data_IF_108752725618
#
_entry.id   IF_108752725618
#
_cell.length_a   1.000
_cell.length_b   1.000
_cell.length_c   1.000
_cell.angle_alpha   90.00
_cell.angle_beta   90.00
_cell.angle_gamma   90.00
#
_symmetry.space_group_name_H-M   'P 1'
#
loop_
_entity.id
_entity.type
_entity.pdbx_description
1 polymer ?
#
# COMPACT_ATOMS: atom_id res chain seq x y z
N UNK A 1 -2.42 15.93 -14.69
CA UNK A 1 -1.33 15.47 -13.56
C UNK A 1 -0.23 14.16 -14.12
N UNK A 2 0.72 14.12 -14.49
CA UNK A 2 1.30 13.02 -14.78
C UNK A 2 2.00 12.09 -13.81
N UNK A 3 1.73 10.81 -14.65
CA UNK A 3 2.33 9.68 -13.43
C UNK A 3 3.61 9.29 -13.60
N UNK A 4 4.54 9.48 -12.39
CA UNK A 4 6.17 9.67 -12.67
C UNK A 4 6.58 8.52 -11.78
N UNK A 5 5.65 7.89 -11.13
CA UNK A 5 5.44 7.28 -9.79
C UNK A 5 6.62 5.84 -9.83
N UNK A 6 5.50 5.61 -11.07
CA UNK A 6 6.14 4.18 -11.64
C UNK A 6 6.03 4.42 -13.35
N UNK A 7 7.19 3.67 -13.75
CA UNK A 7 7.53 3.92 -15.00
C UNK A 7 6.49 2.87 -15.78
N UNK A 8 5.28 3.35 -16.36
CA UNK A 8 4.26 2.75 -17.03
C UNK A 8 3.96 3.17 -18.58
N UNK A 9 3.56 2.37 -19.93
CA UNK A 9 3.60 2.70 -20.90
C UNK A 9 2.45 3.52 -21.25
N UNK A 10 1.74 4.02 -22.24
CA UNK A 10 0.38 4.49 -22.26
C UNK A 10 -0.23 2.97 -22.52
N UNK A 11 -0.34 2.00 -23.14
CA UNK A 11 -0.67 0.62 -23.40
C UNK A 11 -1.07 0.17 -22.09
N UNK A 12 -0.06 -0.15 -21.23
CA UNK A 12 -0.01 -0.22 -20.04
C UNK A 12 -0.98 0.36 -18.92
N UNK A 13 -1.39 1.70 -18.93
CA UNK A 13 -2.31 2.50 -18.09
C UNK A 13 -3.60 2.01 -18.70
N UNK A 14 -3.35 2.05 -20.03
CA UNK A 14 -5.07 1.49 -20.37
C UNK A 14 -5.49 0.40 -20.10
N UNK A 15 -4.69 -0.59 -19.71
CA UNK A 15 -5.13 -2.07 -18.97
C UNK A 15 -5.29 -2.17 -17.65
N UNK A 16 -4.93 -0.99 -17.18
CA UNK A 16 -5.34 -0.53 -15.68
C UNK A 16 -7.23 -0.78 -15.29
N UNK A 17 -7.32 -1.08 -14.36
CA UNK A 17 -8.57 -1.35 -13.60
C UNK A 17 -9.25 0.07 -12.88
N UNK A 18 -10.38 0.40 -13.51
CA UNK A 18 -10.76 1.84 -12.48
C UNK A 18 -9.63 1.64 -10.56
N UNK A 19 -10.28 0.99 -10.46
CA UNK A 19 -9.26 0.72 -9.02
C UNK A 19 -7.95 0.88 -9.13
N UNK A 20 -7.24 0.06 -9.53
CA UNK A 20 -6.12 0.65 -9.89
C UNK A 20 -4.97 1.81 -10.44
N UNK A 21 -5.96 2.72 -11.19
CA UNK A 21 -5.86 4.20 -11.72
C UNK A 21 -6.13 4.85 -10.21
N UNK A 22 -7.02 4.53 -9.27
CA UNK A 22 -7.43 5.48 -8.25
C UNK A 22 -6.28 4.89 -7.33
N UNK A 23 -5.45 3.97 -7.43
CA UNK A 23 -4.48 3.51 -6.69
C UNK A 23 -3.02 4.45 -6.92
N UNK A 24 -2.83 4.35 -8.16
CA UNK A 24 -1.94 5.01 -9.07
C UNK A 24 -1.86 6.51 -8.86
N UNK A 25 -3.66 6.89 -8.89
CA UNK A 25 -3.62 8.28 -8.29
C UNK A 25 -3.34 8.98 -7.29
N UNK A 26 -3.50 8.09 -6.28
CA UNK A 26 -3.12 8.27 -4.60
C UNK A 26 -1.62 8.42 -4.35
N UNK A 27 -1.17 7.69 -4.89
CA UNK A 27 0.40 7.60 -4.63
C UNK A 27 1.25 8.12 -5.62
N UNK A 28 0.39 8.96 -6.80
CA UNK A 28 1.09 10.11 -6.85
C UNK A 28 0.90 11.29 -6.59
N UNK A 29 -0.17 11.69 -5.59
CA UNK A 29 -0.36 12.48 -5.43
C UNK A 29 0.51 12.90 -3.90
N UNK A 30 0.82 11.59 -3.18
CA UNK A 30 1.82 11.34 -2.29
C UNK A 30 2.96 11.88 -2.72
N UNK A 31 3.62 11.18 -3.63
CA UNK A 31 4.67 12.08 -3.88
C UNK A 31 4.87 13.20 -4.23
N UNK A 32 3.53 13.62 -4.84
CA UNK A 32 3.77 15.54 -5.00
C UNK A 32 3.53 16.25 -3.88
N UNK A 33 3.05 15.42 -2.67
CA UNK A 33 3.00 16.08 -1.73
C UNK A 33 4.63 15.90 -0.55
N UNK A 34 5.07 14.75 -0.37
CA UNK A 34 6.42 14.69 -0.23
C UNK A 34 7.99 15.41 -0.76
N UNK A 35 7.24 15.76 -2.22
CA UNK A 35 7.94 16.93 -3.03
C UNK A 35 8.36 18.05 -2.15
N UNK A 36 6.61 18.39 -2.15
CA UNK A 36 6.43 20.05 -1.72
C UNK A 36 7.31 20.13 -0.14
N UNK A 37 6.96 19.15 0.32
CA UNK A 37 7.59 19.53 2.12
C UNK A 37 8.80 19.22 1.54
N UNK A 38 9.60 18.60 1.00
CA UNK A 38 11.24 18.35 0.84
C UNK A 38 11.60 19.85 0.57
N UNK A 39 10.84 20.61 -0.34
CA UNK A 39 11.14 21.63 -1.15
C UNK A 39 11.41 23.17 -0.08
N UNK A 40 9.91 23.17 0.61
CA UNK A 40 9.55 23.98 1.84
C UNK A 40 11.12 23.63 2.71
N UNK A 41 11.15 22.71 3.03
CA UNK A 41 12.13 22.39 4.44
C UNK A 41 13.54 23.19 4.08
N UNK A 42 13.87 22.57 2.41
CA UNK A 42 15.39 23.29 1.86
C UNK A 42 14.99 24.70 1.98
N UNK A 43 13.95 25.48 1.21
CA UNK A 43 13.96 27.04 1.27
C UNK A 43 14.17 27.78 2.68
N UNK A 44 13.30 27.21 3.26
CA UNK A 44 13.39 27.54 5.06
C UNK A 44 14.91 27.25 5.29
N UNK A 45 15.96 26.10 5.05
CA UNK A 45 16.80 25.92 5.24
C UNK A 45 17.83 26.96 4.69
N UNK A 46 18.11 27.10 3.41
CA UNK A 46 18.30 28.10 2.26
C UNK A 46 18.31 29.54 2.85
N UNK A 47 17.26 30.07 3.62
CA UNK A 47 17.25 31.29 4.57
C UNK A 47 17.82 31.19 5.70
N UNK A 48 17.49 30.31 6.67
CA UNK A 48 18.66 30.12 7.80
C UNK A 48 20.10 30.07 7.19
N UNK A 49 20.89 29.87 6.19
CA UNK A 49 22.09 29.88 6.38
C UNK A 49 22.59 31.11 5.74
N UNK A 50 21.48 32.20 5.03
CA UNK A 50 21.88 33.36 4.81
C UNK A 50 21.69 34.16 6.00
N UNK A 51 20.82 34.13 6.59
CA UNK A 51 20.49 34.86 7.80
C UNK A 51 22.14 34.53 9.04
N UNK A 52 22.10 33.36 8.95
CA UNK A 52 23.82 33.43 10.30
C UNK A 52 24.76 33.15 9.39
N UNK A 53 25.43 33.94 8.24
CA UNK A 53 26.51 33.90 7.18
C UNK A 53 27.15 32.65 7.09
N UNK A 54 26.85 31.73 7.38
CA UNK A 54 27.08 30.09 6.89
C UNK A 54 26.75 29.94 5.27
N UNK A 55 26.17 30.78 4.49
CA UNK A 55 25.74 30.07 2.91
C UNK A 55 27.05 29.77 2.03
N UNK A 56 28.28 30.12 2.56
CA UNK A 56 29.22 29.63 2.06
C UNK A 56 29.87 28.58 2.20
N UNK A 57 29.33 27.79 3.22
CA UNK A 57 29.36 26.58 3.98
C UNK A 57 28.75 25.07 3.01
N UNK A 58 29.60 24.15 2.99
CA UNK A 58 28.61 22.93 2.68
C UNK A 58 27.19 22.23 3.22
N UNK A 59 27.01 23.09 4.37
CA UNK A 59 25.85 22.54 5.35
C UNK A 59 24.56 22.87 4.53
N UNK A 60 24.83 23.76 3.37
CA UNK A 60 22.80 23.54 2.30
C UNK A 60 23.42 22.11 1.61
N UNK A 61 24.46 21.99 1.50
CA UNK A 61 24.80 21.03 0.14
C UNK A 61 24.59 19.46 0.93
N UNK A 62 24.71 19.06 2.22
CA UNK A 62 24.65 18.40 2.79
C UNK A 62 23.25 18.18 3.29
N UNK A 63 22.79 18.97 4.09
CA UNK A 63 21.10 19.02 4.25
C UNK A 63 20.12 18.84 2.86
N UNK A 64 20.76 19.12 1.72
CA UNK A 64 20.02 18.81 0.59
C UNK A 64 20.20 16.87 -0.28
N UNK A 65 20.98 16.85 0.59
CA UNK A 65 21.54 15.60 0.17
C UNK A 65 20.65 14.81 1.41
N UNK A 66 21.07 15.00 2.16
CA UNK A 66 19.87 14.55 3.57
C UNK A 66 18.63 14.26 3.05
N UNK A 67 17.59 15.40 2.51
CA UNK A 67 16.35 15.46 2.47
C UNK A 67 16.37 14.56 1.20
N UNK A 68 16.93 15.07 0.09
CA UNK A 68 16.85 14.00 -1.28
C UNK A 68 17.08 12.69 -1.18
N UNK A 69 18.21 11.91 0.38
CA UNK A 69 17.71 11.09 0.54
C UNK A 69 16.56 10.03 1.46
N UNK A 70 16.21 11.08 2.28
CA UNK A 70 14.99 10.85 2.65
C UNK A 70 13.61 10.60 1.40
N UNK A 71 13.34 11.29 0.65
CA UNK A 71 12.46 11.50 -0.08
C UNK A 71 12.48 10.27 -1.10
N UNK A 72 13.91 10.07 -1.07
CA UNK A 72 13.99 8.62 -2.59
C UNK A 72 13.26 7.29 -1.64
N UNK A 73 13.78 7.25 -0.27
CA UNK A 73 13.80 6.12 0.64
C UNK A 73 12.20 6.53 0.64
N UNK A 74 11.26 7.34 0.93
CA UNK A 74 9.85 7.16 0.92
C UNK A 74 9.06 6.59 -0.24
N UNK A 75 9.64 7.54 -1.48
CA UNK A 75 8.95 6.74 -2.74
C UNK A 75 9.45 5.58 -3.47
N UNK A 76 10.61 4.99 -2.72
CA UNK A 76 10.62 3.60 -2.94
C UNK A 76 9.51 3.27 -2.31
N UNK A 77 9.41 3.32 -0.76
CA UNK A 77 8.43 2.57 0.01
C UNK A 77 6.79 2.84 -1.01
N UNK A 78 6.43 4.03 -1.36
CA UNK A 78 5.63 4.04 -2.09
C UNK A 78 5.31 3.12 -3.42
N UNK A 79 6.09 3.30 -4.26
CA UNK A 79 6.20 2.09 -5.20
C UNK A 79 6.22 1.22 -4.89
N UNK A 80 6.78 0.21 -3.73
CA UNK A 80 6.61 -1.24 -3.73
C UNK A 80 5.13 -1.75 -2.77
N UNK A 81 4.61 -0.69 -2.12
CA UNK A 81 3.25 -0.73 -1.48
C UNK A 81 2.66 -0.47 -2.83
N UNK A 82 2.41 0.48 -4.22
CA UNK A 82 1.66 0.55 -5.43
C UNK A 82 1.92 -0.62 -6.31
N UNK A 83 2.77 -1.11 -6.15
CA UNK A 83 3.03 -2.46 -7.26
C UNK A 83 2.51 -3.87 -6.08
N UNK A 84 3.01 -3.62 -5.00
CA UNK A 84 2.07 -4.91 -3.96
C UNK A 84 0.69 -4.52 -4.53
N UNK A 85 -0.14 -3.51 -4.02
CA UNK A 85 -1.28 -3.30 -4.43
C UNK A 85 -2.13 -3.45 -5.52
N UNK A 86 -1.02 -3.41 -6.98
CA UNK A 86 -1.13 -3.70 -8.02
C UNK A 86 -1.36 -5.12 -8.62
N UNK A 87 -0.80 -5.95 -7.91
CA UNK A 87 -0.62 -6.90 -8.01
C UNK A 87 -1.83 -8.12 -7.26
N UNK A 88 -2.07 -7.74 -6.42
CA UNK A 88 -3.20 -7.77 -5.12
C UNK A 88 -4.76 -7.64 -6.36
N UNK A 89 -4.95 -6.67 -7.16
CA UNK A 89 -6.14 -6.69 -8.04
C UNK A 89 -5.57 -7.47 -8.87
N UNK A 90 -5.77 -8.69 -9.63
CA UNK A 90 -6.21 -9.56 -10.52
C UNK A 90 -7.21 -9.75 -10.71
N UNK A 91 -7.89 -9.00 -12.27
CA UNK A 91 -9.74 -9.48 -12.16
C UNK A 91 -9.86 -10.64 -11.97
N UNK A 92 -10.93 -11.12 -11.51
CA UNK A 92 -11.65 -12.39 -11.32
C UNK A 92 -12.79 -11.93 -12.01
N UNK A 93 -13.39 -12.77 -13.18
CA UNK A 93 -14.14 -12.81 -13.86
C UNK A 93 -15.33 -12.64 -13.67
N UNK A 94 -16.40 -11.84 -14.13
CA UNK A 94 -17.84 -12.19 -13.98
C UNK A 94 -18.09 -13.88 -13.83
N UNK A 95 -18.54 -14.14 -12.46
CA UNK A 95 -19.28 -15.28 -12.46
C UNK A 95 -19.66 -15.14 -10.77
N UNK A 96 -21.02 -14.43 -10.61
CA UNK A 96 -21.54 -15.47 -9.65
C UNK A 96 -21.78 -16.25 -7.86
N UNK A 97 -21.74 -15.76 -7.22
CA UNK A 97 -22.80 -16.12 -6.30
C UNK A 97 -22.26 -15.69 -4.95
N UNK A 98 -23.65 -14.80 -4.08
CA UNK A 98 -23.87 -14.57 -2.97
C UNK A 98 -23.98 -15.74 -2.30
N UNK A 99 -23.44 -16.37 -1.37
CA UNK A 99 -23.52 -16.83 -0.32
C UNK A 99 -23.49 -16.42 0.87
N UNK A 100 -24.37 -17.43 1.70
CA UNK A 100 -25.38 -16.52 3.10
C UNK A 100 -23.95 -17.46 4.53
N UNK A 101 -23.25 -16.18 4.48
CA UNK A 101 -22.23 -16.27 4.97
C UNK A 101 -22.41 -16.71 6.56
N UNK A 102 -22.48 -18.14 6.96
CA UNK A 102 -22.06 -18.64 8.36
C UNK A 102 -21.47 -17.64 9.86
N UNK A 103 -22.27 -17.60 10.65
CA UNK A 103 -21.77 -16.85 11.88
C UNK A 103 -21.09 -17.04 12.86
N UNK A 104 -19.65 -17.84 12.26
CA UNK A 104 -19.12 -18.63 13.08
C UNK A 104 -17.68 -17.88 13.24
N UNK A 105 -17.50 -17.30 12.05
CA UNK A 105 -15.56 -17.00 11.74
C UNK A 105 -15.11 -16.01 12.89
N UNK A 106 -15.49 -15.86 13.94
CA UNK A 106 -14.84 -15.50 15.16
C UNK A 106 -14.51 -13.66 14.97
N UNK A 107 -14.22 -13.32 13.88
CA UNK A 107 -14.73 -11.64 13.20
C UNK A 107 -15.88 -11.22 12.37
N UNK A 108 -15.99 -10.04 12.42
CA UNK A 108 -16.93 -9.28 12.10
C UNK A 108 -17.21 -9.64 10.47
N UNK A 109 -18.28 -10.12 9.62
CA UNK A 109 -18.48 -10.60 8.33
C UNK A 109 -19.57 -9.39 7.78
N UNK A 110 -18.94 -8.75 7.13
CA UNK A 110 -19.80 -7.50 6.72
C UNK A 110 -19.74 -7.32 5.05
N UNK A 111 -20.39 -7.80 4.41
CA UNK A 111 -20.74 -7.54 2.72
C UNK A 111 -20.86 -6.76 2.23
N UNK A 112 -21.26 -5.27 2.99
CA UNK A 112 -21.19 -4.30 2.84
C UNK A 112 -19.90 -3.09 2.70
N UNK A 113 -19.11 -3.60 3.48
CA UNK A 113 -17.45 -3.21 3.87
C UNK A 113 -16.86 -3.22 1.54
N UNK A 114 -15.90 -2.88 1.07
CA UNK A 114 -15.04 -3.16 0.78
C UNK A 114 -14.26 -4.57 0.82
N UNK A 115 -13.80 -5.30 -0.48
CA UNK A 115 -12.92 -6.02 -0.37
C UNK A 115 -11.72 -5.81 0.31
N UNK A 116 -10.89 -4.46 0.26
CA UNK A 116 -9.72 -4.04 1.26
C UNK A 116 -10.15 -4.15 2.96
N UNK A 117 -11.38 -3.84 3.05
CA UNK A 117 -11.88 -3.91 4.24
C UNK A 117 -11.82 -5.17 5.09
N UNK A 118 -12.72 -5.68 3.79
CA UNK A 118 -12.88 -7.35 4.70
C UNK A 118 -11.34 -8.08 4.73
N UNK A 119 -10.53 -7.63 3.78
CA UNK A 119 -8.86 -7.84 4.00
C UNK A 119 -8.42 -7.57 5.38
N UNK A 120 -8.50 -6.47 5.32
CA UNK A 120 -8.04 -6.11 6.57
C UNK A 120 -8.59 -6.69 7.77
N UNK A 121 -9.74 -7.12 8.09
CA UNK A 121 -10.46 -7.42 9.25
C UNK A 121 -10.18 -9.32 9.46
N UNK A 122 -9.58 -9.68 8.14
CA UNK A 122 -9.58 -11.10 8.42
C UNK A 122 -8.06 -11.16 8.62
N UNK A 123 -7.06 -10.41 8.25
CA UNK A 123 -5.92 -10.17 8.54
C UNK A 123 -5.78 -9.91 9.87
N UNK A 124 -5.96 -8.93 10.01
CA UNK A 124 -5.40 -8.54 11.51
C UNK A 124 -6.59 -9.34 12.70
N UNK A 125 -7.71 -10.15 12.47
CA UNK A 125 -7.78 -11.28 13.26
C UNK A 125 -6.75 -12.54 13.32
N UNK A 126 -6.33 -12.31 12.02
CA UNK A 126 -5.14 -14.27 12.41
C UNK A 126 -3.85 -13.75 12.73
N UNK A 127 -3.05 -12.58 12.15
CA UNK A 127 -2.08 -12.13 12.71
C UNK A 127 -1.95 -11.79 14.36
N UNK A 128 -3.53 -11.79 15.28
CA UNK A 128 -3.40 -12.07 16.66
C UNK A 128 -2.65 -12.97 17.33
N UNK A 129 -3.16 -14.37 16.27
CA UNK A 129 -2.53 -15.57 16.53
C UNK A 129 -0.93 -15.90 16.73
N UNK A 130 -0.03 -15.41 18.18
CA UNK A 130 1.49 -16.08 17.63
C UNK A 130 1.73 -17.09 16.85
N UNK A 131 1.30 -18.03 17.19
CA UNK A 131 2.16 -19.40 16.91
C UNK A 131 1.32 -19.64 15.21
N UNK A 132 2.65 -19.28 14.21
CA UNK A 132 2.09 -19.67 12.84
C UNK A 132 1.58 -20.42 12.19
N UNK A 133 2.09 -21.77 12.70
CA UNK A 133 1.11 -22.87 12.31
C UNK A 133 -0.01 -23.01 12.18
N UNK A 134 -0.75 -22.83 13.55
CA UNK A 134 -1.80 -22.95 14.32
C UNK A 134 -2.88 -21.32 13.40
N UNK A 135 -2.01 -20.69 13.23
CA UNK A 135 -2.86 -19.54 12.21
C UNK A 135 -2.83 -19.88 10.81
N UNK A 136 -2.12 -20.54 10.00
CA UNK A 136 -2.27 -20.86 8.69
C UNK A 136 -3.32 -22.33 8.67
N UNK A 137 -3.30 -22.69 9.58
CA UNK A 137 -4.19 -24.41 9.82
C UNK A 137 -5.42 -23.69 10.42
N UNK A 138 -5.88 -22.70 11.24
CA UNK A 138 -7.36 -22.20 11.16
C UNK A 138 -7.71 -21.49 10.27
N UNK A 139 -6.72 -20.39 9.34
CA UNK A 139 -7.57 -20.01 7.96
C UNK A 139 -7.34 -20.89 7.24
N UNK A 140 -7.13 -22.13 6.38
CA UNK A 140 -7.10 -22.77 6.00
C UNK A 140 -8.41 -23.78 6.26
N UNK A 141 -8.94 -23.72 7.31
CA UNK A 141 -9.89 -24.32 7.98
C UNK A 141 -11.15 -23.67 7.67
N UNK A 142 -10.68 -22.26 7.45
CA UNK A 142 -12.12 -21.06 7.48
C UNK A 142 -13.23 -21.13 6.14
N UNK A 143 -14.10 -21.62 5.84
CA UNK A 143 -14.49 -21.99 5.02
C UNK A 143 -15.49 -20.36 4.59
N UNK A 144 -15.80 -19.51 5.69
CA UNK A 144 -16.21 -17.93 5.41
C UNK A 144 -15.05 -16.91 5.23
N UNK A 145 -13.82 -17.28 5.78
CA UNK A 145 -13.03 -16.47 5.16
C UNK A 145 -12.33 -16.35 3.26
N UNK A 146 -12.81 -17.77 2.99
CA UNK A 146 -12.82 -18.34 1.64
C UNK A 146 -13.75 -17.48 0.77
N UNK A 147 -14.99 -17.59 1.43
CA UNK A 147 -16.18 -16.68 0.71
C UNK A 147 -16.27 -15.08 0.99
N UNK A 148 -15.88 -14.72 1.53
CA UNK A 148 -15.94 -13.38 2.53
C UNK A 148 -15.27 -12.62 1.69
N UNK A 149 -13.79 -13.74 1.33
CA UNK A 149 -12.19 -13.02 0.81
C UNK A 149 -12.47 -12.91 -0.70
N UNK A 150 -13.30 -14.44 -1.38
CA UNK A 150 -12.84 -14.44 -2.48
C UNK A 150 -11.70 -14.66 -3.03
N UNK A 151 -11.25 -13.77 -4.06
CA UNK A 151 -9.47 -13.60 -4.67
C UNK A 151 -8.91 -13.73 -3.72
N UNK A 152 -8.83 -12.62 -2.73
CA UNK A 152 -8.27 -12.39 -1.63
C UNK A 152 -7.59 -13.49 -0.58
N UNK A 153 -8.50 -14.69 -0.94
CA UNK A 153 -8.47 -15.40 0.46
C UNK A 153 -6.96 -16.32 0.22
N UNK A 154 -6.35 -16.69 -1.47
CA UNK A 154 -5.33 -17.11 -1.54
C UNK A 154 -4.26 -15.96 -1.44
N UNK A 155 -4.35 -14.77 -1.53
CA UNK A 155 -3.43 -13.95 -1.57
C UNK A 155 -2.99 -13.76 0.41
N UNK A 156 -4.06 -13.69 0.87
CA UNK A 156 -3.74 -13.83 2.20
C UNK A 156 -3.05 -14.53 2.71
N UNK A 157 -3.37 -16.15 2.50
CA UNK A 157 -2.43 -17.23 2.73
C UNK A 157 -1.26 -16.79 2.49
N UNK A 158 -0.94 -16.67 1.36
CA UNK A 158 0.55 -16.26 1.05
C UNK A 158 1.29 -15.48 1.79
N UNK A 159 0.48 -14.43 1.91
CA UNK A 159 1.07 -13.45 3.13
C UNK A 159 1.18 -13.73 4.71
N UNK A 160 0.40 -14.29 4.88
CA UNK A 160 0.24 -14.96 6.62
C UNK A 160 1.68 -15.73 6.30
N UNK A 161 1.76 -16.39 5.56
CA UNK A 161 2.78 -18.03 5.62
C UNK A 161 4.05 -17.23 5.49
N UNK A 162 4.69 -15.72 5.52
CA UNK A 162 5.66 -15.37 5.57
C UNK A 162 6.03 -15.11 6.76
N UNK A 163 4.72 -14.77 7.37
CA UNK A 163 5.56 -14.97 9.54
C UNK A 163 5.63 -15.73 9.62
N UNK A 164 7.00 -17.07 9.51
CA UNK A 164 7.07 -18.07 10.38
C UNK A 164 8.15 -17.96 11.56
#
# INVERSE_FOLDING_TARGET
>A
MEFDIIDLTEEETEMLTTIQLKLLRTAQQNKNELYHEMQAELETYRLMCKTNNVYLSSLYEDKQAELQAEFDYQVAILKEQLLFNMSLNEPTSDDELGGSGSDDSGYIVDYELSYLERYIIVRDFYLAIEDASERLALYAADETAQEYLGDYYTSLYNYLSTFT
#
